data_IF_476066475630
#
_entry.id   IF_476066475630
#
_cell.length_a   1.000
_cell.length_b   1.000
_cell.length_c   1.000
_cell.angle_alpha   90.00
_cell.angle_beta   90.00
_cell.angle_gamma   90.00
#
_symmetry.space_group_name_H-M   'P 1'
#
loop_
_entity.id
_entity.type
_entity.pdbx_description
1 polymer ?
#
# COMPACT_ATOMS: atom_id res chain seq x y z
N UNK A 1 -5.62 -11.89 7.68
CA UNK A 1 -4.52 -11.08 6.45
C UNK A 1 -6.27 -10.03 6.04
N UNK A 2 -7.35 -10.14 5.78
CA UNK A 2 -7.79 -9.22 5.15
C UNK A 2 -8.38 -7.40 5.80
N UNK A 3 -7.70 -7.30 6.88
CA UNK A 3 -8.37 -5.76 7.32
C UNK A 3 -6.49 -5.46 8.07
N UNK A 4 -5.81 -6.31 8.39
CA UNK A 4 -4.63 -6.08 9.21
C UNK A 4 -3.68 -4.82 8.44
N UNK A 5 -3.63 -4.53 7.65
CA UNK A 5 -2.75 -3.05 7.37
C UNK A 5 -3.49 -1.93 7.65
N UNK A 6 -4.84 -2.02 7.85
CA UNK A 6 -5.72 -0.65 7.76
C UNK A 6 -6.17 -0.84 9.13
N UNK A 7 -6.14 -1.92 10.06
CA UNK A 7 -6.27 -2.09 11.89
C UNK A 7 -4.52 -1.01 11.92
N UNK A 8 -3.58 -1.66 11.54
CA UNK A 8 -2.51 -0.85 11.59
C UNK A 8 -2.43 0.36 11.31
N UNK A 9 -2.67 0.63 10.42
CA UNK A 9 -2.67 2.29 10.27
C UNK A 9 -3.43 3.23 11.18
N UNK A 10 -4.49 2.49 11.66
CA UNK A 10 -6.02 3.31 12.38
C UNK A 10 -5.11 3.36 13.70
N UNK A 11 -4.18 2.39 13.80
CA UNK A 11 -3.40 2.17 15.42
C UNK A 11 -2.32 3.22 15.85
N UNK A 12 -1.59 3.79 14.36
CA UNK A 12 -0.99 4.74 14.58
C UNK A 12 -1.26 6.19 14.44
N UNK A 13 -2.52 6.16 13.85
CA UNK A 13 -3.19 7.36 13.39
C UNK A 13 -2.54 8.01 12.08
N UNK A 14 -2.28 7.15 10.94
CA UNK A 14 -1.51 7.29 9.75
C UNK A 14 -2.77 7.30 8.87
N UNK A 15 -2.72 8.41 8.05
CA UNK A 15 -4.31 8.78 7.19
C UNK A 15 -3.94 7.68 6.28
N UNK A 16 -4.42 6.71 5.63
CA UNK A 16 -4.19 5.85 4.54
C UNK A 16 -5.28 5.64 3.41
N UNK A 17 -5.33 5.85 2.49
CA UNK A 17 -5.69 5.38 1.13
C UNK A 17 -6.14 3.86 0.54
N UNK A 18 -6.78 3.33 0.60
CA UNK A 18 -6.61 1.99 -0.08
C UNK A 18 -7.47 2.05 -1.33
N UNK A 19 -7.10 1.40 -2.24
CA UNK A 19 -7.91 1.18 -3.57
C UNK A 19 -7.44 0.11 -4.10
N UNK A 20 -8.77 -0.70 -4.37
CA UNK A 20 -9.02 -2.00 -4.90
C UNK A 20 -9.07 -1.57 -6.48
N UNK A 21 -8.38 -2.18 -7.49
CA UNK A 21 -8.21 -1.74 -8.84
C UNK A 21 -8.13 -3.48 -9.49
N UNK A 22 -9.27 -3.49 -10.49
CA UNK A 22 -8.76 -4.85 -11.20
C UNK A 22 -8.12 -4.48 -12.66
N UNK A 23 -7.32 -3.34 -12.79
CA UNK A 23 -6.30 -2.86 -13.59
C UNK A 23 -4.73 -4.07 -13.85
N UNK A 24 -5.22 -4.77 -14.81
CA UNK A 24 -3.65 -5.42 -15.28
C UNK A 24 -2.58 -4.55 -15.27
N UNK A 25 -1.00 -5.19 -14.57
CA UNK A 25 0.15 -4.99 -14.90
C UNK A 25 0.02 -3.53 -15.82
N UNK A 26 0.00 -3.66 -16.72
CA UNK A 26 0.26 -2.55 -18.08
C UNK A 26 -0.83 -1.11 -17.97
N UNK A 27 -1.86 -1.37 -17.21
CA UNK A 27 -2.60 -0.35 -16.97
C UNK A 27 -2.50 0.00 -15.76
N UNK A 28 -1.50 -0.44 -14.18
CA UNK A 28 -1.16 0.14 -13.44
C UNK A 28 -1.18 1.23 -13.23
N UNK A 29 0.11 2.29 -14.03
CA UNK A 29 0.64 3.05 -14.01
C UNK A 29 -0.15 4.41 -14.43
N UNK A 30 -0.44 4.05 -15.51
CA UNK A 30 -2.17 5.02 -15.80
C UNK A 30 -3.10 5.07 -14.84
N UNK A 31 -3.53 4.15 -13.79
CA UNK A 31 -4.48 3.86 -12.90
C UNK A 31 -4.10 4.89 -11.90
N UNK A 32 -2.45 4.51 -11.82
CA UNK A 32 -1.60 5.25 -10.33
C UNK A 32 -1.68 6.84 -10.70
N UNK A 33 -0.96 7.30 -11.80
CA UNK A 33 -0.99 8.90 -11.90
C UNK A 33 -2.62 9.31 -12.02
N UNK A 34 -3.96 8.86 -12.60
CA UNK A 34 -5.29 9.28 -12.45
C UNK A 34 -5.46 9.31 -11.20
N UNK A 35 -5.59 8.45 -10.14
CA UNK A 35 -5.78 8.14 -8.96
C UNK A 35 -5.08 9.41 -8.38
N UNK A 36 -4.19 9.52 -8.04
CA UNK A 36 -3.31 10.64 -8.19
C UNK A 36 -3.53 12.14 -8.00
N UNK A 37 -4.16 12.22 -9.26
CA UNK A 37 -4.67 13.54 -9.84
C UNK A 37 -6.04 13.27 -9.18
N UNK A 38 -7.28 12.70 -9.14
CA UNK A 38 -8.53 12.93 -8.61
C UNK A 38 -8.34 13.45 -7.22
N UNK A 39 -6.95 12.69 -6.31
CA UNK A 39 -7.02 13.11 -4.86
C UNK A 39 -6.30 13.95 -4.33
N UNK A 40 -5.16 14.45 -5.57
CA UNK A 40 -4.86 15.95 -5.01
C UNK A 40 -5.65 16.95 -5.29
N UNK A 41 -6.11 16.94 -6.70
CA UNK A 41 -7.00 17.97 -7.53
C UNK A 41 -8.23 18.09 -7.18
N UNK A 42 -9.16 17.03 -7.37
CA UNK A 42 -10.66 17.01 -7.11
C UNK A 42 -10.87 16.54 -5.66
N UNK A 43 -10.20 16.40 -4.72
CA UNK A 43 -10.73 15.83 -3.36
C UNK A 43 -9.54 16.98 -2.42
N UNK A 44 -8.80 17.60 -3.18
CA UNK A 44 -7.92 18.86 -2.60
C UNK A 44 -7.01 18.47 -1.48
N UNK A 45 -6.28 16.79 -1.63
CA UNK A 45 -5.18 16.58 -0.91
C UNK A 45 -3.53 16.67 -1.68
N UNK A 46 -3.54 17.91 -2.45
CA UNK A 46 -2.28 18.00 -3.30
C UNK A 46 -0.87 17.91 -2.47
N UNK A 47 -0.49 16.72 -2.49
CA UNK A 47 0.95 16.23 -1.99
C UNK A 47 0.95 15.69 -0.40
N UNK A 48 -0.50 15.24 -0.70
CA UNK A 48 -0.71 13.99 0.59
C UNK A 48 -0.03 12.78 0.03
N UNK A 49 -0.65 12.21 -1.13
CA UNK A 49 0.53 11.04 -1.60
C UNK A 49 2.00 10.93 -1.27
N UNK A 50 2.53 10.48 -0.25
CA UNK A 50 4.02 10.59 -0.04
C UNK A 50 4.81 9.65 -0.52
N UNK A 51 4.30 8.21 -0.52
CA UNK A 51 4.36 6.87 -1.26
C UNK A 51 3.71 6.37 -1.30
N UNK A 52 3.54 5.20 -2.49
CA UNK A 52 2.50 4.33 -2.72
C UNK A 52 3.23 2.77 -2.96
N UNK A 53 2.50 1.53 -2.60
CA UNK A 53 2.79 0.10 -2.82
C UNK A 53 1.91 -0.53 -3.97
N UNK A 54 2.14 -1.42 -4.70
CA UNK A 54 1.19 -1.82 -5.50
C UNK A 54 1.49 -3.70 -4.94
N UNK A 55 0.66 -4.30 -4.46
CA UNK A 55 0.60 -5.43 -4.48
C UNK A 55 -0.23 -5.94 -5.24
N UNK A 56 -0.05 -7.37 -5.58
CA UNK A 56 -1.28 -8.24 -6.36
C UNK A 56 -1.76 -9.15 -5.75
N UNK A 57 -3.14 -9.19 -5.76
CA UNK A 57 -4.44 -9.93 -4.98
C UNK A 57 -4.61 -11.01 -5.40
N UNK A 58 -4.66 -10.79 -6.63
CA UNK A 58 -4.98 -12.42 -7.94
C UNK A 58 -3.83 -12.50 -8.34
N UNK A 59 -3.39 -14.01 -8.99
CA UNK A 59 -2.67 -14.35 -9.64
C UNK A 59 -3.17 -13.79 -11.32
N UNK A 60 -1.95 -13.72 -11.62
CA UNK A 60 -1.59 -13.11 -13.18
C UNK A 60 -1.10 -13.85 -13.85
N UNK A 61 -1.08 -13.89 -15.94
CA UNK A 61 0.57 -14.57 -16.26
C UNK A 61 1.09 -13.36 -16.41
N UNK A 62 2.46 -13.12 -16.63
CA UNK A 62 3.05 -12.39 -17.42
C UNK A 62 4.19 -13.38 -18.16
N UNK A 63 4.21 -12.95 -19.32
CA UNK A 63 5.03 -13.59 -20.46
C UNK A 63 5.17 -15.41 -20.15
N UNK A 64 3.66 -15.87 -20.16
CA UNK A 64 3.44 -17.16 -20.03
C UNK A 64 4.05 -17.73 -18.63
N UNK A 65 4.43 -16.75 -17.66
CA UNK A 65 4.91 -17.38 -16.09
C UNK A 65 3.62 -16.89 -15.38
N UNK A 66 2.98 -17.82 -14.50
CA UNK A 66 2.14 -17.88 -13.67
C UNK A 66 2.74 -17.11 -12.13
N UNK A 67 2.25 -15.96 -12.70
CA UNK A 67 2.19 -14.79 -10.74
C UNK A 67 1.96 -15.04 -10.03
N UNK A 68 2.23 -15.81 -9.25
CA UNK A 68 1.25 -16.14 -8.04
C UNK A 68 0.82 -14.74 -7.00
N UNK A 69 0.03 -15.41 -6.27
CA UNK A 69 -0.53 -13.70 -5.34
C UNK A 69 0.55 -13.76 -4.13
N UNK A 70 1.35 -12.62 -4.20
CA UNK A 70 2.87 -11.91 -3.47
C UNK A 70 2.58 -10.63 -3.14
N UNK A 71 3.15 -10.62 -2.08
CA UNK A 71 3.34 -9.10 -2.07
C UNK A 71 3.19 -8.58 -0.79
N UNK A 72 1.52 -8.96 -0.64
CA UNK A 72 0.74 -8.63 0.44
C UNK A 72 0.74 -9.03 1.83
N UNK A 73 1.03 -9.85 2.11
CA UNK A 73 1.96 -10.64 3.13
C UNK A 73 3.12 -10.03 3.44
N UNK A 74 4.18 -9.72 2.48
CA UNK A 74 5.05 -8.96 2.77
C UNK A 74 4.88 -7.84 3.42
N UNK A 75 3.99 -7.36 2.60
CA UNK A 75 4.28 -5.59 2.85
C UNK A 75 3.10 -5.68 4.44
N UNK A 76 2.47 -6.53 4.80
CA UNK A 76 1.84 -6.52 6.24
C UNK A 76 3.07 -6.52 7.44
N UNK A 77 4.17 -8.08 7.03
CA UNK A 77 4.86 -7.58 7.88
C UNK A 77 6.04 -7.15 8.03
N UNK A 78 6.39 -6.41 7.09
CA UNK A 78 7.59 -5.23 6.78
C UNK A 78 7.00 -4.30 7.29
N UNK A 79 5.59 -3.41 7.16
CA UNK A 79 4.96 -2.76 8.17
C UNK A 79 4.90 -2.68 9.15
N UNK A 80 4.73 -4.09 10.08
CA UNK A 80 4.33 -4.26 11.26
C UNK A 80 6.15 -3.86 12.23
N UNK A 81 6.91 -4.43 11.65
CA UNK A 81 8.10 -4.65 12.12
C UNK A 81 8.74 -3.53 11.87
N UNK A 82 8.52 -2.41 10.91
CA UNK A 82 8.94 -1.01 10.95
C UNK A 82 8.48 -0.53 11.86
N UNK A 83 7.00 -0.77 12.08
CA UNK A 83 6.22 0.16 13.47
C UNK A 83 6.85 -0.29 14.56
N UNK A 84 7.02 -1.66 14.87
CA UNK A 84 7.56 -1.73 16.00
C UNK A 84 9.32 -1.06 16.54
N UNK A 85 9.64 -1.40 15.32
CA UNK A 85 11.38 -0.68 15.50
C UNK A 85 11.21 0.94 15.85
N UNK A 86 10.13 1.57 15.24
CA UNK A 86 10.01 3.10 15.27
C UNK A 86 9.45 3.34 17.24
N UNK A 87 8.57 2.58 17.34
CA UNK A 87 7.87 2.40 18.58
C UNK A 87 9.20 2.41 19.52
N UNK A 88 9.95 1.15 19.79
CA UNK A 88 10.93 1.07 20.45
C UNK A 88 11.82 2.36 20.50
N UNK A 89 12.60 3.15 19.19
CA UNK A 89 12.88 4.07 19.22
C UNK A 89 12.59 4.88 19.92
N UNK A 90 11.29 5.54 19.95
CA UNK A 90 10.31 6.47 20.93
C UNK A 90 11.04 6.25 21.97
N UNK A 91 10.62 4.87 22.23
CA UNK A 91 10.43 4.61 23.99
C UNK A 91 12.44 4.44 24.74
N UNK A 92 13.37 4.87 23.78
CA UNK A 92 14.63 5.11 23.94
C UNK A 92 15.39 3.49 24.56
N UNK A 93 14.34 2.37 24.22
CA UNK A 93 15.22 1.28 24.02
C UNK A 93 16.07 0.52 23.08
N UNK A 94 16.25 1.39 22.34
CA UNK A 94 17.55 1.27 21.26
C UNK A 94 18.91 2.25 21.37
#
# INVERSE_FOLDING_TARGET
MKRELLSFAKNWNIPTIFVFTNTQEKAGDAFVKESQRIIDEEWGFKGFIKAYARVNSVAFSFRGIEVPIEGLKELVDETKNTFQTLKKIREGIF
#
